data_IF_856942582527
#
_entry.id   IF_856942582527
#
_cell.length_a   1.000
_cell.length_b   1.000
_cell.length_c   1.000
_cell.angle_alpha   90.00
_cell.angle_beta   90.00
_cell.angle_gamma   90.00
#
_symmetry.space_group_name_H-M   'P 1'
#
loop_
_entity.id
_entity.type
_entity.pdbx_description
1 polymer ?
#
# COMPACT_ATOMS: atom_id res chain seq x y z
N UNK A 1 -48.14 0.12 38.64
CA UNK A 1 -47.84 -0.81 37.28
C UNK A 1 -45.95 -0.98 37.81
N UNK A 2 -46.11 -2.46 38.02
CA UNK A 2 -44.93 -3.05 38.14
C UNK A 2 -44.57 -3.74 36.92
N UNK A 3 -43.31 -3.27 36.49
CA UNK A 3 -42.77 -3.71 35.09
C UNK A 3 -41.90 -4.90 35.63
N UNK A 4 -41.79 -6.30 35.58
CA UNK A 4 -41.21 -7.33 35.91
C UNK A 4 -39.68 -7.54 35.26
N UNK A 5 -38.40 -7.43 36.05
CA UNK A 5 -37.48 -7.86 35.89
C UNK A 5 -36.95 -9.42 35.17
N UNK A 6 -37.74 -10.24 34.50
CA UNK A 6 -38.05 -11.26 33.55
C UNK A 6 -37.56 -10.85 32.33
N UNK A 7 -37.60 -9.76 31.76
CA UNK A 7 -37.04 -9.00 30.05
C UNK A 7 -35.53 -9.15 29.91
N UNK A 8 -34.75 -8.94 31.09
CA UNK A 8 -33.42 -8.59 31.44
C UNK A 8 -32.40 -10.19 30.83
N UNK A 9 -33.26 -11.04 31.29
CA UNK A 9 -32.34 -12.27 31.48
C UNK A 9 -32.56 -13.48 30.06
N UNK A 10 -33.77 -12.61 29.29
CA UNK A 10 -33.82 -13.37 27.97
C UNK A 10 -32.26 -12.86 27.14
N UNK A 11 -31.61 -12.58 27.34
CA UNK A 11 -30.62 -11.68 26.23
C UNK A 11 -29.07 -11.92 26.36
N UNK A 12 -28.95 -13.17 27.03
CA UNK A 12 -27.71 -13.72 27.40
C UNK A 12 -26.99 -15.31 26.59
N UNK A 13 -27.86 -15.49 25.92
CA UNK A 13 -28.17 -17.16 25.41
C UNK A 13 -27.26 -17.06 23.84
N UNK A 14 -26.58 -16.39 23.47
CA UNK A 14 -26.03 -16.47 21.99
C UNK A 14 -24.41 -15.88 22.09
N UNK A 15 -23.92 -16.88 23.05
CA UNK A 15 -22.52 -16.91 22.55
C UNK A 15 -22.53 -18.34 21.65
N UNK A 16 -22.31 -18.77 20.38
CA UNK A 16 -22.04 -19.92 19.88
C UNK A 16 -20.78 -19.89 19.85
N UNK A 17 -20.13 -21.04 20.83
CA UNK A 17 -18.89 -21.13 21.19
C UNK A 17 -18.54 -22.37 19.79
N UNK A 18 -18.18 -21.62 19.09
CA UNK A 18 -17.43 -22.69 17.58
C UNK A 18 -16.14 -22.87 18.25
N UNK A 19 -15.79 -24.07 18.93
CA UNK A 19 -14.55 -24.28 19.76
C UNK A 19 -14.45 -25.37 17.96
N UNK A 20 -13.64 -25.22 17.32
CA UNK A 20 -12.95 -25.86 16.18
C UNK A 20 -11.55 -26.38 17.09
N UNK A 21 -11.65 -27.89 17.66
CA UNK A 21 -10.43 -28.52 17.87
C UNK A 21 -10.04 -28.70 16.63
N UNK A 22 -8.10 -28.07 17.03
CA UNK A 22 -6.86 -28.81 16.18
C UNK A 22 -6.89 -30.30 16.36
N UNK A 23 -6.93 -31.08 15.65
CA UNK A 23 -6.16 -32.52 15.66
C UNK A 23 -5.28 -32.52 15.07
N UNK A 24 -4.09 -32.35 15.60
CA UNK A 24 -3.08 -32.49 15.20
C UNK A 24 -2.54 -34.18 14.19
N UNK A 25 -2.89 -34.84 13.32
CA UNK A 25 -2.72 -35.79 12.87
C UNK A 25 -0.99 -35.72 11.80
N UNK A 26 -0.14 -36.64 12.05
CA UNK A 26 1.33 -36.88 12.00
C UNK A 26 1.32 -37.81 10.68
N UNK A 27 1.92 -37.32 10.04
CA UNK A 27 2.42 -38.69 8.38
C UNK A 27 1.79 -39.10 7.67
N UNK A 28 1.75 -38.43 6.12
CA UNK A 28 2.36 -39.38 5.17
C UNK A 28 2.71 -38.48 4.08
N UNK A 29 4.07 -39.20 3.50
CA UNK A 29 4.07 -38.83 2.09
C UNK A 29 3.93 -37.58 1.18
N UNK A 30 5.53 -37.11 1.08
CA UNK A 30 5.22 -35.40 0.17
C UNK A 30 5.01 -36.03 -1.42
N UNK A 31 3.92 -35.86 -1.71
CA UNK A 31 3.56 -35.70 -3.37
C UNK A 31 3.69 -34.38 -3.64
N UNK A 32 4.61 -33.65 -4.93
CA UNK A 32 4.45 -32.46 -5.07
C UNK A 32 3.64 -32.12 -6.33
N UNK A 33 2.20 -32.46 -6.10
CA UNK A 33 1.07 -32.42 -6.63
C UNK A 33 0.28 -31.32 -6.45
N UNK A 34 0.07 -31.08 -4.77
CA UNK A 34 -0.56 -30.62 -4.21
C UNK A 34 0.13 -28.62 -3.96
N UNK A 35 -0.41 -27.97 -5.15
CA UNK A 35 -0.36 -26.69 -5.12
C UNK A 35 -1.99 -26.52 -4.23
N UNK A 36 -2.00 -25.74 -3.27
CA UNK A 36 -3.20 -25.51 -2.45
C UNK A 36 -3.86 -24.25 -3.81
N UNK A 37 -5.20 -24.81 -4.11
CA UNK A 37 -6.17 -24.14 -4.67
C UNK A 37 -6.15 -22.70 -4.15
N UNK A 38 -6.14 -21.72 -4.85
CA UNK A 38 -6.37 -20.28 -4.05
C UNK A 38 -7.22 -19.85 -3.30
N UNK A 39 -7.10 -20.34 -1.91
CA UNK A 39 -8.09 -19.52 -0.86
C UNK A 39 -8.22 -18.79 -1.42
N UNK A 40 -9.77 -17.94 -2.08
CA UNK A 40 -9.85 -16.57 -1.89
C UNK A 40 -9.23 -15.31 -0.65
N UNK A 41 -8.17 -15.13 -0.96
CA UNK A 41 -7.34 -13.84 0.12
C UNK A 41 -8.29 -12.96 -0.90
N UNK A 42 -9.32 -12.28 -0.45
CA UNK A 42 -10.00 -10.83 -0.59
C UNK A 42 -8.66 -9.95 -0.18
N UNK A 43 -8.57 -9.44 -1.37
CA UNK A 43 -7.23 -8.81 -1.29
C UNK A 43 -8.13 -7.58 -1.16
N UNK A 44 -7.16 -6.96 -0.47
CA UNK A 44 -7.95 -4.74 0.08
C UNK A 44 -7.58 -4.27 -1.07
N UNK A 45 -6.56 -4.33 -1.28
CA UNK A 45 -5.89 -3.19 -1.93
C UNK A 45 -5.60 -4.05 -3.36
N UNK A 46 -5.78 -4.67 -3.71
CA UNK A 46 -5.51 -5.18 -4.86
C UNK A 46 -5.98 -6.32 -5.61
N UNK A 47 -7.46 -6.14 -5.23
CA UNK A 47 -8.56 -7.04 -5.28
C UNK A 47 -8.32 -7.10 -6.99
N UNK A 48 -8.93 -5.79 -7.59
CA UNK A 48 -9.00 -5.50 -9.08
C UNK A 48 -7.85 -6.18 -10.48
N UNK A 49 -6.61 -5.89 -9.58
CA UNK A 49 -5.55 -6.78 -10.62
C UNK A 49 -5.58 -7.78 -9.94
N UNK A 50 -5.55 -8.49 -8.87
CA UNK A 50 -5.78 -9.95 -8.54
C UNK A 50 -6.65 -10.84 -9.28
N UNK A 51 -7.84 -10.37 -9.74
CA UNK A 51 -9.00 -10.76 -10.49
C UNK A 51 -8.45 -10.45 -11.82
N UNK A 52 -8.23 -9.94 -12.08
CA UNK A 52 -7.81 -9.55 -13.68
C UNK A 52 -7.01 -10.27 -14.00
N UNK A 53 -6.06 -10.96 -13.41
CA UNK A 53 -4.76 -11.72 -13.56
C UNK A 53 -5.41 -13.57 -13.39
N UNK A 54 -6.31 -13.11 -12.58
CA UNK A 54 -7.26 -15.05 -12.37
C UNK A 54 -7.84 -15.08 -13.83
N UNK A 55 -8.63 -14.35 -14.37
CA UNK A 55 -9.80 -14.26 -15.61
C UNK A 55 -8.32 -14.28 -16.88
N UNK A 56 -7.37 -14.44 -17.03
CA UNK A 56 -6.65 -14.08 -17.80
C UNK A 56 -5.21 -15.09 -17.97
N UNK A 57 -5.11 -16.04 -16.73
CA UNK A 57 -4.23 -17.09 -16.98
C UNK A 57 -5.21 -18.37 -17.48
N UNK A 58 -6.06 -18.64 -17.63
CA UNK A 58 -6.36 -19.84 -18.35
C UNK A 58 -6.42 -19.26 -19.72
N UNK A 59 -6.70 -18.28 -20.17
CA UNK A 59 -6.63 -17.59 -21.81
C UNK A 59 -4.97 -17.28 -22.68
N UNK A 60 -3.73 -17.39 -21.54
CA UNK A 60 -2.80 -17.45 -21.96
C UNK A 60 -1.82 -18.63 -22.53
N UNK A 61 -1.75 -19.21 -23.73
CA UNK A 61 -1.12 -20.72 -23.92
C UNK A 61 0.26 -20.38 -23.98
N UNK A 62 1.17 -19.42 -23.96
CA UNK A 62 2.50 -19.52 -23.43
C UNK A 62 2.60 -19.89 -21.98
N UNK A 63 3.15 -20.92 -22.08
CA UNK A 63 3.63 -21.65 -20.41
C UNK A 63 4.35 -20.62 -20.05
N UNK A 64 5.53 -20.36 -19.73
CA UNK A 64 6.68 -18.89 -20.15
C UNK A 64 5.20 -17.97 -19.23
N UNK A 65 4.91 -17.15 -19.78
CA UNK A 65 3.63 -15.89 -19.88
C UNK A 65 3.14 -16.50 -18.47
N UNK A 66 2.36 -17.49 -18.59
CA UNK A 66 2.00 -17.95 -17.37
C UNK A 66 2.24 -18.10 -16.31
N UNK A 67 3.27 -18.72 -15.89
CA UNK A 67 4.40 -19.02 -15.29
C UNK A 67 4.57 -17.57 -14.19
N UNK A 68 4.93 -16.99 -15.30
CA UNK A 68 5.33 -15.08 -14.95
C UNK A 68 3.99 -14.22 -14.24
N UNK A 69 3.02 -14.77 -14.95
CA UNK A 69 1.64 -14.09 -14.04
C UNK A 69 1.45 -14.65 -12.62
N UNK A 70 1.73 -16.10 -12.82
CA UNK A 70 1.31 -16.77 -11.59
C UNK A 70 2.01 -16.20 -10.44
N UNK A 71 3.49 -15.50 -10.71
CA UNK A 71 4.51 -15.22 -9.91
C UNK A 71 3.89 -14.08 -9.28
N UNK A 72 3.32 -12.77 -10.32
CA UNK A 72 3.35 -11.90 -10.17
C UNK A 72 1.68 -12.10 -9.22
N UNK A 73 0.70 -12.61 -9.56
CA UNK A 73 -0.12 -12.77 -8.46
C UNK A 73 -0.18 -13.34 -7.37
N UNK A 74 1.43 -14.05 -6.93
CA UNK A 74 1.42 -14.79 -5.49
C UNK A 74 2.20 -13.55 -4.90
N UNK A 75 3.13 -12.64 -5.84
CA UNK A 75 3.95 -11.46 -4.94
C UNK A 75 2.87 -10.23 -4.60
N UNK A 76 1.89 -10.10 -5.56
CA UNK A 76 0.92 -9.11 -5.08
C UNK A 76 -0.15 -9.33 -3.75
N UNK A 77 -0.66 -10.60 -3.74
CA UNK A 77 -0.99 -10.98 -2.38
C UNK A 77 -0.29 -11.16 -0.91
N UNK A 78 1.23 -10.92 -1.63
CA UNK A 78 1.76 -11.06 -0.03
C UNK A 78 1.83 -9.44 -0.30
N UNK A 79 1.75 -8.48 -0.81
CA UNK A 79 2.02 -6.88 -1.10
C UNK A 79 1.16 -6.44 -0.29
N UNK A 80 -0.33 -6.89 -0.83
CA UNK A 80 -1.78 -6.85 0.07
C UNK A 80 -1.78 -6.85 1.10
N UNK A 81 -1.41 -7.95 1.78
CA UNK A 81 -1.42 -8.35 3.45
C UNK A 81 -0.30 -7.13 3.94
N UNK A 82 0.68 -7.10 3.66
CA UNK A 82 1.41 -6.24 4.31
C UNK A 82 1.30 -4.48 4.23
N UNK A 83 0.56 -4.27 2.90
CA UNK A 83 0.03 -2.96 2.76
C UNK A 83 -1.14 -2.73 3.47
N UNK A 84 -2.18 -3.93 3.63
CA UNK A 84 -3.22 -4.26 4.54
C UNK A 84 -2.93 -3.80 6.49
N UNK A 85 -1.49 -4.21 6.43
CA UNK A 85 -1.49 -4.98 7.87
C UNK A 85 -0.48 -3.20 8.41
N UNK A 86 -0.11 -2.65 7.83
CA UNK A 86 1.09 -1.67 7.60
C UNK A 86 0.12 -0.24 7.48
N UNK A 87 -0.89 0.35 6.87
CA UNK A 87 -2.27 0.97 6.22
C UNK A 87 -2.74 0.87 7.86
N UNK A 88 -3.26 -0.53 8.56
CA UNK A 88 -3.94 -0.29 9.53
C UNK A 88 -3.16 -0.09 10.87
N UNK A 89 -2.17 -0.68 11.10
CA UNK A 89 -1.06 0.05 11.71
C UNK A 89 -0.94 1.57 12.42
N UNK A 90 -1.05 2.58 11.04
CA UNK A 90 -1.28 3.69 10.84
C UNK A 90 -2.41 4.37 10.63
N UNK A 91 -3.38 3.47 10.89
CA UNK A 91 -4.93 4.50 10.74
C UNK A 91 -5.61 4.52 12.42
N UNK A 92 -5.15 3.26 12.92
CA UNK A 92 -5.80 3.19 14.25
C UNK A 92 -4.49 3.64 15.27
N UNK A 93 -3.43 4.13 15.04
CA UNK A 93 -2.99 4.96 16.26
C UNK A 93 -3.27 5.80 16.78
N UNK A 94 -4.07 6.05 17.77
CA UNK A 94 -4.68 6.80 18.58
C UNK A 94 -4.21 8.36 18.45
N UNK A 95 -4.75 9.35 18.01
CA UNK A 95 -4.66 11.00 17.53
C UNK A 95 -3.39 11.43 18.51
N UNK A 96 -3.46 11.15 20.09
CA UNK A 96 -2.61 11.93 21.12
C UNK A 96 -1.60 10.83 21.11
N UNK A 97 -1.18 9.42 20.82
CA UNK A 97 -0.37 9.01 20.72
C UNK A 97 0.46 9.34 19.31
N UNK A 98 -0.17 10.05 18.07
CA UNK A 98 0.30 10.54 16.99
C UNK A 98 1.07 12.23 17.18
N UNK A 99 0.05 12.74 18.31
CA UNK A 99 0.98 13.84 18.68
C UNK A 99 1.83 13.69 19.63
N UNK A 100 1.95 12.55 20.44
CA UNK A 100 2.86 12.18 21.32
C UNK A 100 4.40 11.99 20.77
N UNK A 101 4.34 10.67 19.97
CA UNK A 101 5.23 9.88 19.02
C UNK A 101 5.58 10.39 17.87
N UNK A 102 4.94 11.03 17.05
CA UNK A 102 4.50 11.30 15.72
C UNK A 102 4.04 10.24 14.93
N UNK A 103 3.85 10.53 13.81
CA UNK A 103 3.57 9.10 12.88
C UNK A 103 4.09 8.26 12.58
N UNK A 104 3.54 6.74 12.27
CA UNK A 104 3.94 5.57 12.28
C UNK A 104 4.69 5.38 10.96
N UNK A 105 6.13 5.68 11.07
CA UNK A 105 6.93 6.42 9.66
C UNK A 105 7.89 5.07 8.98
N UNK A 106 7.74 4.02 10.25
CA UNK A 106 8.29 2.80 10.20
C UNK A 106 7.69 1.80 9.49
N UNK A 107 5.75 1.74 9.67
CA UNK A 107 4.92 0.76 8.55
C UNK A 107 4.72 1.63 7.53
N UNK A 108 4.81 3.15 7.62
CA UNK A 108 4.78 3.80 6.19
C UNK A 108 6.36 3.35 5.32
N UNK A 109 7.12 3.55 5.69
CA UNK A 109 8.29 3.13 5.34
C UNK A 109 8.07 1.55 4.37
N UNK A 110 7.70 0.83 5.13
CA UNK A 110 6.86 -0.30 4.58
C UNK A 110 5.89 -0.49 3.76
N UNK A 111 5.11 0.67 3.89
CA UNK A 111 3.94 0.83 2.66
C UNK A 111 4.42 1.15 1.31
N UNK A 112 5.90 1.95 1.30
CA UNK A 112 6.65 2.59 0.39
C UNK A 112 7.55 1.91 -0.18
N UNK A 113 8.08 1.01 0.62
CA UNK A 113 8.45 -0.12 -0.45
C UNK A 113 7.60 -0.65 -0.87
N UNK A 114 6.64 -1.62 -0.32
CA UNK A 114 5.86 -2.28 -1.43
C UNK A 114 4.97 -1.60 -2.68
N UNK A 115 4.90 -0.13 -2.90
CA UNK A 115 4.70 0.73 -3.76
C UNK A 115 6.18 0.66 -4.90
N UNK A 116 7.10 0.58 -4.41
CA UNK A 116 8.14 0.50 -5.25
C UNK A 116 8.09 -1.04 -6.03
N UNK A 117 7.99 -1.90 -5.03
CA UNK A 117 8.06 -3.18 -5.57
C UNK A 117 6.22 -3.63 -6.76
N UNK A 118 5.43 -2.84 -6.53
CA UNK A 118 4.38 -3.03 -7.43
C UNK A 118 4.31 -2.04 -8.37
N UNK A 119 5.36 -1.06 -8.12
CA UNK A 119 5.86 -0.05 -9.41
C UNK A 119 6.84 -1.04 -10.69
N UNK A 120 7.37 -2.05 -9.80
CA UNK A 120 8.63 -2.74 -10.49
C UNK A 120 7.43 -4.27 -11.03
N UNK A 121 6.35 -5.08 -10.54
CA UNK A 121 5.25 -5.64 -11.75
C UNK A 121 4.69 -5.20 -12.08
N UNK A 122 4.51 -3.78 -12.42
CA UNK A 122 4.04 -2.83 -13.90
C UNK A 122 4.84 -3.29 -14.88
N UNK A 123 6.08 -2.78 -14.57
CA UNK A 123 7.37 -3.12 -15.62
C UNK A 123 7.55 -4.70 -16.12
N UNK A 124 7.33 -5.28 -15.21
CA UNK A 124 7.29 -7.25 -15.60
C UNK A 124 6.31 -7.12 -16.24
N UNK A 125 4.99 -6.69 -16.19
CA UNK A 125 3.62 -6.97 -16.98
C UNK A 125 4.06 -6.29 -18.42
N UNK A 126 4.18 -5.01 -18.39
CA UNK A 126 4.83 -4.49 -19.42
C UNK A 126 5.48 -5.31 -20.24
N UNK A 127 6.72 -5.66 -19.61
CA UNK A 127 8.01 -6.68 -20.64
C UNK A 127 6.77 -7.96 -20.71
N UNK A 128 5.74 -8.33 -20.29
CA UNK A 128 5.30 -9.56 -20.87
C UNK A 128 3.41 -9.60 -22.10
N UNK A 129 3.29 -8.00 -21.17
CA UNK A 129 2.65 -7.24 -22.43
C UNK A 129 3.19 -7.48 -24.20
N UNK A 130 4.76 -7.00 -24.09
CA UNK A 130 5.28 -7.17 -25.09
C UNK A 130 5.70 -8.61 -25.70
N UNK A 131 5.61 -9.62 -25.19
CA UNK A 131 5.89 -11.21 -25.64
C UNK A 131 4.69 -11.51 -25.60
N UNK A 132 3.30 -11.35 -25.68
CA UNK A 132 1.94 -11.90 -25.48
C UNK A 132 1.46 -11.80 -26.95
N UNK A 133 0.64 -12.33 -27.31
CA UNK A 133 -0.51 -12.27 -28.33
C UNK A 133 -1.40 -11.78 -28.17
N UNK A 134 -2.11 -11.01 -29.68
CA UNK A 134 -3.09 -9.92 -29.87
C UNK A 134 -4.01 -10.37 -28.85
N UNK A 135 -4.74 -11.42 -28.75
CA UNK A 135 -5.72 -11.55 -27.56
C UNK A 135 -5.20 -11.25 -25.92
N UNK A 136 -4.19 -11.58 -25.83
CA UNK A 136 -3.40 -11.40 -24.48
C UNK A 136 -3.32 -9.94 -24.09
N UNK A 137 -2.76 -9.53 -25.31
CA UNK A 137 -2.63 -8.07 -24.84
C UNK A 137 -3.12 -7.08 -23.87
N UNK A 138 -4.87 -7.21 -24.63
CA UNK A 138 -5.56 -6.19 -23.91
C UNK A 138 -5.88 -6.41 -22.34
N UNK A 139 -6.05 -7.90 -22.03
CA UNK A 139 -6.17 -8.76 -21.12
C UNK A 139 -5.17 -8.12 -19.54
N UNK A 140 -3.69 -8.88 -20.10
CA UNK A 140 -2.40 -7.62 -19.67
C UNK A 140 -2.23 -6.29 -19.53
N UNK A 141 -2.90 -5.52 -20.15
CA UNK A 141 -2.65 -3.73 -20.20
C UNK A 141 -4.01 -3.97 -19.30
N UNK A 142 -4.97 -4.09 -19.29
CA UNK A 142 -5.91 -4.32 -18.13
C UNK A 142 -5.46 -4.25 -17.01
N UNK A 143 -4.92 -5.59 -16.38
CA UNK A 143 -4.02 -5.77 -15.36
C UNK A 143 -2.89 -4.12 -14.91
N UNK A 144 -2.44 -4.15 -15.89
CA UNK A 144 -1.17 -2.84 -15.75
C UNK A 144 -1.93 -1.40 -14.93
N UNK A 145 -3.52 -1.00 -15.91
CA UNK A 145 -4.04 0.07 -15.61
C UNK A 145 -4.84 -0.24 -14.13
N UNK A 146 -4.91 -1.32 -14.03
CA UNK A 146 -6.21 -1.19 -12.27
C UNK A 146 -4.65 -1.77 -11.48
N UNK A 147 -3.97 -1.92 -12.10
CA UNK A 147 -2.31 -2.48 -10.69
C UNK A 147 -2.18 -0.50 -10.82
N UNK A 148 -1.94 0.19 -11.49
CA UNK A 148 -1.92 1.62 -11.36
C UNK A 148 -2.84 2.67 -10.52
N UNK A 149 -4.16 2.39 -10.93
CA UNK A 149 -5.57 3.17 -10.44
C UNK A 149 -5.07 2.45 -8.71
N UNK A 150 -4.80 1.27 -8.80
CA UNK A 150 -4.43 0.73 -7.14
C UNK A 150 -3.37 0.98 -6.07
N UNK A 151 -2.32 1.30 -7.10
CA UNK A 151 -1.50 2.23 -6.72
C UNK A 151 -1.25 3.40 -6.22
N UNK A 152 -1.55 4.35 -7.30
CA UNK A 152 -2.42 5.51 -6.83
C UNK A 152 -3.34 5.59 -5.27
N UNK A 153 -4.15 4.56 -4.71
CA UNK A 153 -5.12 4.81 -4.23
C UNK A 153 -4.18 4.18 -2.96
N UNK A 154 -3.33 3.71 -2.68
CA UNK A 154 -2.29 2.82 -1.57
C UNK A 154 -1.86 4.54 -1.78
N UNK A 155 -0.82 4.91 -2.53
CA UNK A 155 -0.22 6.27 -1.79
C UNK A 155 -1.23 7.06 -1.76
N UNK A 156 -2.45 7.72 -2.11
CA UNK A 156 -3.48 8.66 -1.29
C UNK A 156 -3.81 8.38 -0.21
N UNK A 157 -3.93 7.11 -0.03
CA UNK A 157 -4.71 6.75 1.40
C UNK A 157 -3.12 6.74 2.61
N UNK A 158 -1.93 6.01 2.04
CA UNK A 158 -0.67 6.62 2.89
C UNK A 158 -0.56 8.07 3.06
N UNK A 159 -0.51 8.84 2.43
CA UNK A 159 -0.57 10.33 2.44
C UNK A 159 -1.37 10.61 3.39
N UNK A 160 -2.66 10.41 3.29
CA UNK A 160 -3.63 10.59 4.48
C UNK A 160 -3.42 10.01 5.69
N UNK A 161 -3.09 8.90 5.70
CA UNK A 161 -2.74 8.53 6.81
C UNK A 161 -1.26 9.17 7.81
N UNK A 162 -0.67 9.52 7.69
CA UNK A 162 0.24 10.34 7.28
C UNK A 162 -0.19 12.31 7.77
N UNK A 163 -0.58 12.37 7.98
CA UNK A 163 -1.39 13.47 7.66
C UNK A 163 -1.76 13.92 9.36
N UNK A 164 -0.60 14.25 10.26
CA UNK A 164 -0.89 14.65 11.52
C UNK A 164 0.60 15.63 12.46
N UNK A 165 -0.01 16.36 12.80
CA UNK A 165 1.02 17.18 13.84
C UNK A 165 1.59 16.55 14.76
N UNK A 166 3.18 16.34 14.99
CA UNK A 166 3.70 15.55 15.93
C UNK A 166 4.01 16.95 17.20
N UNK A 167 3.45 16.63 18.42
CA UNK A 167 3.55 17.60 19.22
C UNK A 167 5.41 17.43 20.28
N UNK A 168 5.92 16.45 20.02
CA UNK A 168 7.35 16.44 20.24
C UNK A 168 8.49 16.42 19.17
N UNK A 169 7.60 16.49 18.37
CA UNK A 169 8.48 16.72 16.73
C UNK A 169 9.17 18.88 17.14
N UNK A 170 7.70 19.27 17.05
CA UNK A 170 7.79 20.85 17.49
C UNK A 170 8.27 21.19 18.83
N UNK A 171 8.07 20.61 19.70
CA UNK A 171 8.83 21.13 20.91
C UNK A 171 10.36 20.60 21.03
N UNK A 172 10.38 19.57 19.82
CA UNK A 172 12.09 19.60 20.15
C UNK A 172 12.69 20.79 19.24
N UNK A 173 12.14 20.58 18.20
CA UNK A 173 12.27 21.90 17.34
C UNK A 173 12.53 23.34 18.06
N UNK A 174 11.66 23.72 19.05
CA UNK A 174 11.74 24.91 20.08
C UNK A 174 12.40 24.56 20.96
N UNK A 175 12.90 23.40 21.67
CA UNK A 175 13.89 23.45 22.61
C UNK A 175 15.06 23.16 22.23
N UNK A 176 15.49 22.59 21.11
CA UNK A 176 17.37 22.83 20.39
C UNK A 176 17.57 23.92 19.90
N UNK A 177 16.23 25.00 19.76
CA UNK A 177 16.85 26.56 19.29
C UNK A 177 16.34 26.54 17.69
N UNK A 178 15.38 27.38 17.00
CA UNK A 178 15.21 27.77 15.96
C UNK A 178 16.45 27.83 15.32
N UNK A 179 17.21 26.68 14.49
CA UNK A 179 18.09 27.40 13.36
C UNK A 179 17.07 27.38 12.30
N UNK A 180 17.00 28.64 11.70
CA UNK A 180 16.22 29.04 10.53
C UNK A 180 16.71 28.04 9.72
N UNK A 181 16.39 27.85 8.09
CA UNK A 181 16.96 27.55 7.41
C UNK A 181 17.68 28.95 6.85
N UNK A 182 18.82 29.07 6.28
CA UNK A 182 19.92 30.13 6.49
C UNK A 182 18.74 30.46 4.59
N UNK A 183 18.25 31.48 4.61
CA UNK A 183 17.44 32.26 3.47
C UNK A 183 19.24 32.49 2.06
N UNK A 184 18.43 31.31 1.34
CA UNK A 184 19.43 31.53 -0.10
C UNK A 184 19.85 32.82 -0.26
N UNK A 185 21.65 32.92 -0.44
CA UNK A 185 21.64 34.35 -0.81
C UNK A 185 20.79 35.20 -1.84
N UNK A 186 20.09 36.52 -1.31
CA UNK A 186 19.48 37.10 -2.30
C UNK A 186 20.77 37.84 -3.31
N UNK A 187 21.10 36.80 -4.52
CA UNK A 187 21.61 37.85 -5.65
C UNK A 187 20.86 39.40 -6.14
N UNK A 188 20.60 40.08 -5.32
CA UNK A 188 20.39 41.08 -5.96
C UNK A 188 21.28 41.62 -7.33
N UNK A 189 20.80 41.84 -8.17
CA UNK A 189 21.26 42.35 -9.47
C UNK A 189 21.23 43.79 -9.16
N UNK A 190 23.03 43.81 -8.71
CA UNK A 190 23.46 45.97 -8.58
C UNK A 190 23.10 46.29 -9.81
N UNK A 191 22.58 46.32 -10.08
CA UNK A 191 22.23 47.77 -10.81
C UNK A 191 22.39 49.32 -10.81
N UNK A 192 23.95 49.35 -11.31
CA UNK A 192 24.77 50.76 -11.00
C UNK A 192 24.60 51.21 -12.31
N UNK A 193 23.71 52.48 -11.89
CA UNK A 193 23.64 53.55 -13.36
C UNK A 193 25.27 53.88 -13.55
N UNK A 194 25.71 53.30 -14.71
CA UNK A 194 26.54 54.15 -15.99
C UNK A 194 26.10 55.76 -16.42
N UNK A 195 26.41 56.78 -15.38
CA UNK A 195 26.47 58.09 -15.78
C UNK A 195 27.98 57.91 -16.50
N UNK A 196 27.89 58.59 -17.73
CA UNK A 196 28.02 59.97 -18.42
C UNK A 196 30.03 59.65 -19.12
N UNK A 197 29.99 59.41 -19.95
CA UNK A 197 31.21 60.29 -21.20
C UNK A 197 30.89 60.63 -22.13
N UNK A 198 30.55 61.86 -22.72
CA UNK A 198 30.26 63.19 -23.84
C UNK A 198 30.99 62.60 -24.74
N UNK A 199 30.15 62.66 -26.18
CA UNK A 199 30.46 62.67 -27.21
C UNK A 199 31.35 63.62 -28.09
N UNK A 200 32.73 63.86 -28.38
CA UNK A 200 33.44 64.42 -29.17
C UNK A 200 33.74 63.97 -30.95
N UNK A 201 33.50 65.27 -31.56
CA UNK A 201 33.68 65.41 -32.85
C UNK A 201 34.65 64.41 -33.52
#
# INVERSE_FOLDING_TARGET
MKISNKLFLALLLMFFTFSSTLTLAKNDKVNPSNQPKPTQIKAKYLDQTIQKIEVVKPKVKTPQVKEELEQIQAEQIESDKTIDSSLNKISTRSGLAKLVIGPDYKNAGAVRSEIVHLQNQVRQLTRLESKASTSEKTAIQESISSLNEELLAIETRLNESLKGFSLFGWLNKLLTGFVSPVSTPEITPTITPDLSVTPSV
#
